data_IF_018325058278
#
_entry.id   IF_018325058278
#
_cell.length_a   1.000
_cell.length_b   1.000
_cell.length_c   1.000
_cell.angle_alpha   90.00
_cell.angle_beta   90.00
_cell.angle_gamma   90.00
#
_symmetry.space_group_name_H-M   'P 1'
#
loop_
_entity.id
_entity.type
_entity.pdbx_description
1 polymer ?
#
# COMPACT_ATOMS: atom_id res chain seq x y z
N UNK A 1 -6.22 -7.46 -3.20
CA UNK A 1 -7.21 -6.22 -3.78
C UNK A 1 -6.06 -5.05 -4.22
N UNK A 2 -6.11 -4.32 -5.24
CA UNK A 2 -5.45 -3.65 -6.04
C UNK A 2 -6.64 -2.12 -6.07
N UNK A 3 -6.26 -1.19 -5.83
CA UNK A 3 -7.47 0.13 -6.24
C UNK A 3 -6.41 1.56 -6.42
N UNK A 4 -6.61 2.04 -7.38
CA UNK A 4 -5.91 2.90 -8.34
C UNK A 4 -6.81 4.39 -8.20
N UNK A 5 -7.09 5.39 -8.37
CA UNK A 5 -7.27 6.19 -8.31
C UNK A 5 -6.50 7.82 -8.92
N UNK A 6 -6.94 8.14 -9.45
CA UNK A 6 -5.68 10.16 -9.88
C UNK A 6 -6.47 11.30 -9.02
N UNK A 7 -5.11 11.54 -8.78
CA UNK A 7 -5.94 12.99 -7.39
C UNK A 7 -4.74 13.96 -8.14
N UNK A 8 -5.51 14.97 -7.77
CA UNK A 8 -4.43 16.45 -8.35
C UNK A 8 -3.65 16.45 -6.34
N UNK A 9 -2.48 17.06 -6.54
CA UNK A 9 -1.58 17.43 -5.59
C UNK A 9 -1.08 18.67 -5.90
N UNK A 10 -0.82 19.59 -4.42
CA UNK A 10 0.09 20.65 -5.36
C UNK A 10 1.23 20.36 -5.91
N UNK A 11 1.84 19.18 -6.57
CA UNK A 11 3.03 18.76 -6.91
C UNK A 11 2.73 18.28 -8.79
N UNK A 12 1.04 18.28 -8.88
CA UNK A 12 0.67 17.83 -10.01
C UNK A 12 -0.41 16.38 -9.94
N UNK A 13 -0.61 15.77 -11.14
CA UNK A 13 -1.37 14.34 -10.93
C UNK A 13 -0.71 13.56 -10.37
N UNK A 14 -1.37 12.62 -9.69
CA UNK A 14 -0.60 11.31 -9.09
C UNK A 14 -1.55 10.35 -9.02
N UNK A 15 -1.32 9.13 -9.17
CA UNK A 15 -1.70 7.75 -8.65
C UNK A 15 -1.93 7.43 -7.46
N UNK A 16 -2.85 7.55 -6.58
CA UNK A 16 -3.49 7.04 -4.93
C UNK A 16 -3.98 5.66 -5.85
N UNK A 17 -2.69 4.69 -5.02
CA UNK A 17 -2.89 3.22 -4.85
C UNK A 17 -2.98 2.64 -3.54
N UNK A 18 -4.04 2.23 -3.23
CA UNK A 18 -4.43 1.33 -1.96
C UNK A 18 -4.13 -0.32 -2.37
N UNK A 19 -3.63 -0.97 -1.51
CA UNK A 19 -3.15 -2.06 -1.52
C UNK A 19 -3.88 -2.75 -0.37
N UNK A 20 -4.55 -4.10 -0.51
CA UNK A 20 -5.36 -4.41 0.82
C UNK A 20 -5.07 -5.76 0.55
N UNK A 21 -5.04 -6.40 1.48
CA UNK A 21 -4.88 -8.16 1.64
C UNK A 21 -6.08 -8.43 2.43
N UNK A 22 -6.33 -9.97 1.88
CA UNK A 22 -7.49 -10.75 2.95
C UNK A 22 -6.93 -11.25 4.49
N UNK A 23 -7.59 -11.04 5.56
CA UNK A 23 -7.70 -11.03 6.62
C UNK A 23 -7.46 -12.82 7.07
N UNK A 24 -7.24 -13.78 6.14
CA UNK A 24 -6.83 -15.07 6.44
C UNK A 24 -5.76 -15.10 6.04
N UNK A 25 -4.86 -14.14 6.11
CA UNK A 25 -3.11 -14.44 6.21
C UNK A 25 -2.82 -13.67 7.69
N UNK A 26 -1.69 -14.89 7.73
CA UNK A 26 -1.16 -15.01 9.33
C UNK A 26 0.33 -14.26 9.06
N UNK A 27 0.54 -12.92 9.47
CA UNK A 27 1.85 -12.34 9.34
C UNK A 27 2.15 -11.85 10.72
N UNK A 28 3.52 -11.34 10.94
CA UNK A 28 3.42 -10.91 11.94
C UNK A 28 3.72 -9.09 11.43
N UNK A 29 4.39 -8.86 10.03
CA UNK A 29 4.63 -8.19 9.00
C UNK A 29 4.27 -8.15 7.84
N UNK A 30 3.75 -7.20 7.16
CA UNK A 30 3.86 -7.27 6.02
C UNK A 30 4.21 -6.05 4.68
N UNK A 31 5.18 -5.83 3.66
CA UNK A 31 5.67 -4.50 2.95
C UNK A 31 5.22 -4.92 1.44
N UNK A 32 5.04 -3.98 1.43
CA UNK A 32 4.87 -3.33 -0.02
C UNK A 32 6.11 -3.58 -0.72
N UNK A 33 6.79 -3.66 -2.03
CA UNK A 33 7.93 -3.95 -2.63
C UNK A 33 7.48 -3.69 -3.65
N UNK A 34 8.38 -3.37 -4.93
CA UNK A 34 8.27 -2.94 -6.15
C UNK A 34 9.24 -1.89 -7.00
N UNK A 35 9.53 -1.53 -7.98
CA UNK A 35 10.50 -0.48 -8.71
C UNK A 35 10.10 0.66 -8.19
N UNK A 36 8.76 1.58 -7.35
CA UNK A 36 9.10 2.81 -7.03
C UNK A 36 9.50 3.03 -5.18
N UNK A 37 9.57 1.64 -4.86
CA UNK A 37 10.51 1.37 -3.72
C UNK A 37 12.13 1.22 -3.68
N UNK A 38 12.49 0.86 -4.57
CA UNK A 38 13.94 0.06 -4.80
C UNK A 38 14.00 -1.35 -4.64
N UNK A 39 12.82 -1.71 -4.99
CA UNK A 39 12.96 -3.48 -4.01
C UNK A 39 12.84 -3.51 -2.61
N UNK A 40 13.11 -2.19 -1.98
CA UNK A 40 12.44 -2.32 -0.23
C UNK A 40 11.96 -2.89 0.55
N UNK A 41 12.30 -4.14 1.13
CA UNK A 41 11.48 -4.79 2.11
C UNK A 41 11.22 -4.69 3.34
N UNK A 42 11.56 -3.22 3.34
CA UNK A 42 11.55 -2.53 5.21
C UNK A 42 10.95 -1.50 5.08
N UNK A 43 10.72 -0.50 3.89
CA UNK A 43 10.55 0.60 3.51
C UNK A 43 8.87 1.15 3.77
N UNK A 44 8.27 -0.06 3.35
CA UNK A 44 6.36 0.48 3.54
C UNK A 44 5.99 -0.62 3.76
N UNK A 45 5.73 -0.98 5.04
CA UNK A 45 4.82 -1.80 6.32
C UNK A 45 3.49 -1.59 5.74
N UNK A 46 2.51 -2.41 5.41
CA UNK A 46 1.20 -2.23 5.55
C UNK A 46 0.36 -2.09 7.28
N UNK A 47 -0.63 -1.77 7.14
CA UNK A 47 -1.65 -1.25 9.10
C UNK A 47 -2.75 -2.49 8.85
N UNK A 48 -2.70 -2.86 9.69
CA UNK A 48 -3.45 -4.25 10.07
C UNK A 48 -5.25 -3.02 10.57
N UNK A 49 -5.63 -3.25 9.80
CA UNK A 49 -6.96 -2.45 10.11
C UNK A 49 -7.50 -3.38 10.95
N UNK A 50 -8.90 -2.44 11.58
CA UNK A 50 -10.08 -2.80 12.74
C UNK A 50 -10.50 -4.47 12.38
N UNK A 51 -10.90 -4.48 11.26
CA UNK A 51 -11.47 -5.71 10.32
C UNK A 51 -10.43 -6.96 9.98
N UNK A 52 -9.42 -6.78 10.31
CA UNK A 52 -8.26 -7.61 10.37
C UNK A 52 -7.57 -7.47 8.81
N UNK A 53 -8.02 -6.84 8.00
CA UNK A 53 -7.51 -5.82 6.86
C UNK A 53 -6.08 -5.68 6.62
N UNK A 54 -5.46 -5.88 6.11
CA UNK A 54 -4.22 -5.27 5.97
C UNK A 54 -4.50 -4.56 4.27
N UNK A 55 -3.29 -3.18 5.11
CA UNK A 55 -3.69 -1.78 4.06
C UNK A 55 -2.28 -0.89 4.02
N UNK A 56 -2.19 -0.87 2.41
CA UNK A 56 -1.06 0.50 2.74
C UNK A 56 -1.89 1.45 1.40
N UNK A 57 -1.81 2.75 1.63
CA UNK A 57 -1.95 3.52 0.34
C UNK A 57 -0.66 4.47 0.17
N UNK A 58 -0.45 4.61 -1.28
CA UNK A 58 0.98 5.49 -1.60
C UNK A 58 0.60 5.99 -3.36
N UNK A 59 0.70 7.34 -2.85
CA UNK A 59 0.56 8.25 -4.44
C UNK A 59 1.99 7.94 -4.72
N UNK A 60 1.58 7.49 -6.40
CA UNK A 60 3.05 7.71 -7.16
C UNK A 60 2.89 8.11 -8.12
#
# INVERSE_FOLDING_TARGET
MIRKNFIKTSKGRVARVTFSLPNSLWADSIYLVGDFNNWNNTSHPLSRGRDEVWTITVDL
#
